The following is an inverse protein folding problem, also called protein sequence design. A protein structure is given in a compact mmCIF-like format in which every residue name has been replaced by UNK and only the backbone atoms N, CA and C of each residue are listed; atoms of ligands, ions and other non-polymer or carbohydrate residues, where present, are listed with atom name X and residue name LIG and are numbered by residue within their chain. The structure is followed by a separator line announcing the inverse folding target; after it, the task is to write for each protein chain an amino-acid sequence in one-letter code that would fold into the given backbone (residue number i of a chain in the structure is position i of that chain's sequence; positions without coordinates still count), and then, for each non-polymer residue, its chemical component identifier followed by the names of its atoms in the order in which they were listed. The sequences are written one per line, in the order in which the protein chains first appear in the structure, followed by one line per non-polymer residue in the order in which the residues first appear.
data_IF_132595535982
#
_entry.id   IF_132595535982
#
_cell.length_a   1.000
_cell.length_b   1.000
_cell.length_c   1.000
_cell.angle_alpha   90.00
_cell.angle_beta   90.00
_cell.angle_gamma   90.00
#
_symmetry.space_group_name_H-M   'P 1'
#
loop_
_entity.id
_entity.type
_entity.pdbx_description
1 polymer ?
#
# COMPACT_ATOMS: atom_id res chain seq x y z
N UNK A 1 -11.99 18.53 -9.29
CA UNK A 1 -10.57 18.26 -10.20
C UNK A 1 -9.74 16.62 -8.99
N UNK A 2 -9.73 16.31 -9.97
CA UNK A 2 -9.53 14.39 -9.12
C UNK A 2 -8.24 14.37 -8.37
N UNK A 3 -8.43 13.68 -7.30
CA UNK A 3 -6.85 14.15 -6.58
C UNK A 3 -6.29 12.70 -6.58
N UNK A 4 -6.86 11.42 -7.29
CA UNK A 4 -6.66 10.01 -7.67
C UNK A 4 -6.90 9.93 -8.92
N UNK A 5 -6.05 9.41 -9.92
CA UNK A 5 -6.28 8.78 -11.30
C UNK A 5 -6.03 7.66 -11.27
N UNK A 6 -6.25 6.61 -11.60
CA UNK A 6 -5.95 5.54 -11.67
C UNK A 6 -6.16 4.50 -13.20
N UNK A 7 -5.83 4.21 -14.18
CA UNK A 7 -5.85 3.66 -15.22
C UNK A 7 -4.84 2.76 -15.45
N UNK A 8 -5.97 1.82 -15.81
CA UNK A 8 -5.73 0.35 -16.32
C UNK A 8 -4.47 -0.77 -15.56
N UNK A 9 -4.94 -0.27 -14.02
CA UNK A 9 -3.68 -0.73 -12.70
C UNK A 9 -4.24 -2.30 -12.71
N UNK A 10 -2.83 -2.64 -12.58
CA UNK A 10 -2.58 -3.80 -12.68
C UNK A 10 -1.81 -4.78 -11.72
N UNK A 11 -1.51 -5.70 -10.95
CA UNK A 11 -0.62 -6.21 -10.41
C UNK A 11 -0.82 -7.74 -10.16
N UNK A 12 0.37 -8.52 -10.21
CA UNK A 12 0.43 -10.55 -10.98
C UNK A 12 1.30 -10.43 -9.81
N UNK A 13 1.21 -11.14 -8.97
CA UNK A 13 1.88 -12.14 -8.29
C UNK A 13 3.07 -13.47 -8.55
N UNK A 14 3.74 -14.01 -8.50
CA UNK A 14 4.00 -15.06 -8.72
C UNK A 14 4.52 -15.90 -7.74
N UNK A 15 4.00 -17.27 -7.09
CA UNK A 15 4.03 -17.64 -5.89
C UNK A 15 5.21 -19.12 -6.75
N UNK A 16 5.73 -19.72 -5.88
CA UNK A 16 6.36 -20.73 -6.06
C UNK A 16 5.57 -21.57 -5.47
N UNK A 17 5.12 -22.62 -6.18
CA UNK A 17 4.40 -23.99 -5.62
C UNK A 17 5.67 -25.32 -5.47
N UNK A 18 5.41 -25.22 -4.01
CA UNK A 18 5.57 -26.36 -3.11
C UNK A 18 5.77 -27.74 -3.44
N UNK A 19 6.71 -28.45 -3.78
CA UNK A 19 6.31 -29.93 -4.10
C UNK A 19 5.93 -30.66 -2.93
N UNK A 20 4.88 -31.31 -3.07
CA UNK A 20 4.58 -32.60 -2.44
C UNK A 20 5.85 -33.46 -1.64
N UNK A 21 6.23 -33.41 -0.40
CA UNK A 21 7.12 -34.50 -0.15
C UNK A 21 8.60 -34.00 -0.43
N UNK A 22 9.32 -35.25 0.14
CA UNK A 22 10.42 -34.89 0.44
C UNK A 22 11.37 -34.79 -1.09
N UNK A 23 11.09 -35.76 -1.48
CA UNK A 23 11.23 -35.92 -3.26
C UNK A 23 10.87 -34.67 -4.78
N UNK A 24 9.29 -34.24 -3.43
CA UNK A 24 8.91 -32.87 -4.54
C UNK A 24 9.74 -31.73 -4.26
N UNK A 25 9.97 -31.92 -2.40
CA UNK A 25 10.94 -30.53 -2.33
C UNK A 25 11.97 -30.18 -3.09
N UNK A 26 12.52 -31.57 -3.19
CA UNK A 26 14.36 -31.61 -3.95
C UNK A 26 14.30 -31.30 -5.47
N UNK A 27 13.31 -31.64 -5.81
CA UNK A 27 12.63 -30.97 -7.43
C UNK A 27 12.12 -30.00 -7.88
N UNK A 28 11.46 -29.37 -6.43
CA UNK A 28 11.08 -28.13 -7.01
C UNK A 28 12.70 -26.39 -6.75
N UNK A 29 13.31 -27.28 -6.12
CA UNK A 29 15.03 -26.16 -6.32
C UNK A 29 15.58 -26.11 -7.09
N UNK A 30 15.71 -27.07 -8.32
CA UNK A 30 16.12 -27.56 -9.50
C UNK A 30 15.05 -27.11 -10.79
N UNK A 31 13.63 -27.10 -10.28
CA UNK A 31 12.62 -27.29 -11.49
C UNK A 31 11.64 -26.28 -10.87
N UNK A 32 11.35 -25.00 -10.48
CA UNK A 32 10.58 -24.33 -9.54
C UNK A 32 9.42 -24.03 -10.42
N UNK A 33 8.50 -24.68 -10.03
CA UNK A 33 6.81 -24.25 -10.37
C UNK A 33 6.48 -23.20 -10.00
N UNK A 34 5.82 -22.40 -10.77
CA UNK A 34 5.23 -21.03 -10.14
C UNK A 34 4.03 -21.03 -10.54
N UNK A 35 3.09 -20.59 -9.68
CA UNK A 35 1.66 -19.72 -9.70
C UNK A 35 1.40 -18.75 -10.00
N UNK A 36 0.58 -18.17 -10.84
CA UNK A 36 0.69 -16.60 -11.49
C UNK A 36 -0.42 -16.22 -10.82
N UNK A 37 -0.70 -15.35 -9.80
CA UNK A 37 -1.87 -14.94 -9.30
C UNK A 37 -2.38 -13.41 -9.74
N UNK A 38 -3.32 -13.16 -10.16
CA UNK A 38 -3.77 -11.92 -10.62
C UNK A 38 -4.40 -11.49 -9.63
N UNK A 39 -3.35 -10.13 -8.68
CA UNK A 39 -4.40 -9.91 -7.91
C UNK A 39 -5.03 -8.10 -7.66
N UNK A 40 -4.83 -7.97 -9.20
CA UNK A 40 -5.61 -7.11 -9.24
C UNK A 40 -5.30 -7.12 -11.15
N UNK A 41 -6.61 -6.66 -11.65
CA UNK A 41 -6.26 -6.88 -13.27
C UNK A 41 -7.36 -5.66 -13.97
N UNK A 42 -6.57 -4.39 -14.40
CA UNK A 42 -7.23 -3.48 -15.20
C UNK A 42 -8.24 -2.90 -14.90
N UNK A 43 -8.13 -2.36 -13.37
CA UNK A 43 -8.22 -1.20 -12.56
C UNK A 43 -7.99 -0.06 -13.06
N UNK A 44 -9.88 0.80 -13.03
CA UNK A 44 -9.29 2.37 -13.70
C UNK A 44 -10.54 2.75 -12.59
N UNK A 45 -10.67 3.93 -12.10
CA UNK A 45 -10.96 4.97 -11.22
C UNK A 45 -10.69 6.49 -11.03
N UNK A 46 -11.37 6.79 -10.75
CA UNK A 46 -10.93 8.87 -10.45
C UNK A 46 -11.26 9.03 -8.85
N UNK A 47 -10.79 10.00 -8.42
CA UNK A 47 -11.77 10.01 -6.75
C UNK A 47 -11.13 11.58 -6.92
N UNK A 48 -12.31 12.54 -6.66
CA UNK A 48 -12.50 13.79 -6.22
C UNK A 48 -12.10 14.58 -4.95
N UNK A 49 -11.40 15.89 -4.97
CA UNK A 49 -11.40 16.26 -3.80
C UNK A 49 -12.24 16.39 -2.79
N UNK A 50 -12.46 15.72 -1.72
CA UNK A 50 -13.48 15.81 -0.64
C UNK A 50 -14.51 14.40 -0.88
N UNK A 51 -14.38 13.61 -2.13
CA UNK A 51 -15.35 12.59 -2.47
C UNK A 51 -14.74 11.21 -1.32
N UNK A 52 -15.58 10.16 -0.67
CA UNK A 52 -14.87 9.57 0.45
C UNK A 52 -15.50 8.32 -0.66
N UNK A 53 -14.68 7.40 -0.67
CA UNK A 53 -14.70 5.95 -1.57
C UNK A 53 -14.22 4.55 -0.68
N UNK A 54 -15.03 3.60 -0.71
CA UNK A 54 -15.08 2.16 -0.08
C UNK A 54 -14.78 1.51 -1.14
N UNK A 55 -13.90 0.43 -0.86
CA UNK A 55 -13.64 -0.77 -1.58
C UNK A 55 -14.21 -1.93 -0.74
N UNK A 56 -15.27 -2.48 -1.22
CA UNK A 56 -16.00 -3.33 -1.12
C UNK A 56 -15.65 -4.51 -2.18
N UNK A 57 -15.72 -5.77 -1.32
CA UNK A 57 -15.38 -7.30 -1.97
C UNK A 57 -14.67 -7.64 -1.29
N UNK A 58 -15.08 -9.48 -1.33
CA UNK A 58 -14.09 -10.63 -0.99
C UNK A 58 -13.07 -10.61 -0.46
N UNK A 59 -12.38 -11.40 0.46
CA UNK A 59 -11.07 -11.68 0.81
C UNK A 59 -10.37 -12.07 -0.43
N UNK A 60 -9.01 -11.50 -0.17
CA UNK A 60 -8.34 -11.47 -1.94
C UNK A 60 -8.99 -10.94 -3.12
N UNK A 61 -10.00 -10.07 -3.40
CA UNK A 61 -10.06 -9.31 -4.43
C UNK A 61 -9.60 -8.48 -4.64
N UNK A 62 -8.46 -7.61 -4.00
CA UNK A 62 -7.69 -7.12 -4.69
C UNK A 62 -7.31 -5.42 -3.76
N UNK A 63 -8.06 -5.65 -2.76
CA UNK A 63 -8.47 -4.24 -2.22
C UNK A 63 -7.19 -3.40 -1.81
N UNK A 64 -6.14 -4.52 -0.50
CA UNK A 64 -5.06 -3.82 0.13
C UNK A 64 -4.42 -3.99 -0.91
N UNK A 65 -3.89 -4.99 -1.51
CA UNK A 65 -2.96 -4.50 -2.87
C UNK A 65 -2.99 -3.11 -4.14
N UNK A 66 -4.78 -2.65 -3.90
CA UNK A 66 -4.46 -1.63 -4.75
C UNK A 66 -4.41 -0.37 -3.58
N UNK A 67 -4.41 -0.57 -2.64
CA UNK A 67 -4.39 0.95 -1.44
C UNK A 67 -2.87 0.87 -2.05
N UNK A 68 -1.85 -0.35 -1.52
CA UNK A 68 -0.83 -0.26 -1.26
C UNK A 68 0.01 -0.10 -2.49
N UNK A 69 -0.39 0.11 -3.38
CA UNK A 69 0.00 0.47 -5.04
C UNK A 69 -0.47 2.26 -4.96
N UNK A 70 -1.60 2.30 -4.27
CA UNK A 70 -1.72 4.25 -4.29
C UNK A 70 -1.12 4.52 -3.58
N UNK A 71 -0.38 3.98 -2.42
CA UNK A 71 0.48 4.42 -1.20
C UNK A 71 1.89 4.57 -1.58
N UNK A 72 2.54 4.10 -2.76
CA UNK A 72 3.92 3.54 -3.02
C UNK A 72 4.57 2.23 -2.32
N UNK A 73 3.52 1.92 -1.76
CA UNK A 73 4.33 0.85 -1.14
C UNK A 73 4.64 -0.34 -1.98
N UNK A 74 3.69 -0.53 -3.04
CA UNK A 74 3.90 -1.54 -3.63
C UNK A 74 3.91 -0.85 -5.19
N UNK A 75 4.47 -1.40 -5.99
CA UNK A 75 4.50 -1.31 -7.81
C UNK A 75 3.82 -1.99 -8.33
N UNK A 76 3.01 -1.48 -9.36
CA UNK A 76 2.25 -2.08 -10.29
C UNK A 76 2.92 -2.90 -11.29
N UNK A 77 2.47 -3.62 -12.22
CA UNK A 77 2.87 -4.19 -13.17
C UNK A 77 2.67 -3.72 -14.69
N UNK A 78 1.40 -2.96 -14.33
CA UNK A 78 0.77 -2.32 -15.64
C UNK A 78 0.35 -1.00 -15.01
N UNK A 79 -0.20 0.05 -15.90
CA UNK A 79 -1.29 1.06 -15.53
C UNK A 79 -0.55 2.12 -14.85
N UNK A 80 -0.71 3.04 -14.86
CA UNK A 80 -0.83 4.50 -14.04
C UNK A 80 -1.45 5.03 -12.87
N UNK A 81 -0.64 5.42 -11.86
CA UNK A 81 -1.24 6.14 -10.78
C UNK A 81 -0.82 7.50 -10.80
N UNK A 82 -1.49 8.74 -10.49
CA UNK A 82 -1.40 9.90 -9.91
C UNK A 82 -2.21 10.33 -9.03
N UNK A 83 -1.46 10.66 -7.59
CA UNK A 83 -1.99 11.16 -6.70
C UNK A 83 -1.64 12.17 -6.18
N UNK A 84 -2.38 13.97 -6.07
CA UNK A 84 -2.60 15.20 -5.84
C UNK A 84 -1.25 15.18 -7.13
N UNK A 85 -1.55 14.44 -8.62
CA UNK A 85 -0.40 15.10 -9.49
C UNK A 85 0.73 14.30 -9.56
N UNK A 86 1.15 13.48 -7.86
CA UNK A 86 2.28 13.16 -8.43
C UNK A 86 2.35 11.15 -8.64
N UNK A 87 3.45 11.17 -9.20
CA UNK A 87 3.07 9.34 -9.34
C UNK A 87 3.59 8.58 -8.22
N UNK A 88 3.00 7.63 -7.46
CA UNK A 88 3.76 7.12 -6.57
C UNK A 88 5.03 6.32 -6.53
N UNK A 89 5.33 5.86 -8.18
CA UNK A 89 6.31 5.18 -8.15
C UNK A 89 7.90 6.00 -8.55
N UNK A 90 7.56 7.31 -8.60
CA UNK A 90 8.51 7.96 -8.85
C UNK A 90 9.15 9.07 -7.99
N UNK A 91 7.59 9.76 -7.14
CA UNK A 91 7.69 10.71 -6.58
C UNK A 91 7.55 10.07 -4.71
N UNK A 92 7.68 8.72 -4.40
CA UNK A 92 7.40 8.17 -3.14
C UNK A 92 7.36 9.31 -1.78
N UNK A 93 9.22 9.74 -1.82
CA UNK A 93 9.02 10.55 -0.86
C UNK A 93 7.99 11.49 -0.57
N UNK A 94 8.05 12.42 -1.53
CA UNK A 94 6.79 13.78 -1.60
C UNK A 94 5.71 12.96 -0.97
N UNK A 95 5.50 12.18 -1.69
CA UNK A 95 3.87 11.66 -1.71
C UNK A 95 3.55 11.31 -0.48
N UNK A 96 4.70 10.46 0.58
CA UNK A 96 4.30 10.22 1.57
C UNK A 96 4.40 11.33 2.75
N UNK A 97 4.89 12.67 2.73
CA UNK A 97 4.14 13.52 3.58
C UNK A 97 3.10 14.37 3.00
N UNK A 98 2.22 14.08 1.98
CA UNK A 98 0.95 14.64 0.92
C UNK A 98 -0.20 13.88 1.91
N UNK A 99 0.26 12.36 2.19
CA UNK A 99 -0.82 11.32 2.42
C UNK A 99 -0.31 10.75 3.83
N UNK A 100 -1.58 10.19 4.39
CA UNK A 100 -2.11 9.71 6.03
C UNK A 100 -2.48 8.02 5.29
N UNK A 101 -1.89 7.23 6.02
CA UNK A 101 -2.72 6.18 6.05
C UNK A 101 -2.69 4.78 6.98
N UNK A 102 -3.67 4.52 7.02
CA UNK A 102 -4.15 3.72 8.50
C UNK A 102 -4.68 2.36 8.16
N UNK A 103 -3.29 1.32 8.85
CA UNK A 103 -3.64 0.10 8.45
C UNK A 103 -4.39 -0.85 9.51
N UNK A 104 -5.89 -1.43 9.25
CA UNK A 104 -6.49 -1.46 10.38
C UNK A 104 -6.20 -3.22 11.16
N UNK A 105 -4.98 -3.60 10.78
CA UNK A 105 -4.55 -5.07 11.86
C UNK A 105 -3.38 -4.81 12.35
N UNK A 106 -2.55 -3.72 12.36
CA UNK A 106 -1.30 -3.41 13.00
C UNK A 106 -2.00 -2.36 13.96
N UNK A 107 -1.68 -2.42 15.16
CA UNK A 107 -0.85 -1.53 16.30
C UNK A 107 -0.39 -0.55 16.01
N UNK A 108 -0.63 0.72 15.54
CA UNK A 108 0.05 1.74 15.11
C UNK A 108 0.64 2.68 15.89
N UNK A 109 0.15 2.54 17.76
CA UNK A 109 0.86 3.30 18.70
C UNK A 109 1.67 2.21 19.41
N UNK A 110 2.44 2.72 19.47
CA UNK A 110 3.46 2.12 20.69
C UNK A 110 3.09 1.65 21.87
N UNK A 111 2.44 0.56 22.50
CA UNK A 111 2.03 -0.07 23.32
C UNK A 111 2.41 0.42 24.87
N UNK A 112 3.64 0.66 24.63
CA UNK A 112 4.60 0.98 26.44
C UNK A 112 4.45 2.30 25.99
N UNK A 113 4.38 3.53 25.33
CA UNK A 113 4.32 4.85 24.94
C UNK A 113 2.58 5.28 25.67
N UNK A 114 3.15 6.63 26.47
CA UNK A 114 1.87 7.18 26.54
C UNK A 114 1.62 7.35 25.03
N UNK A 115 0.16 8.38 25.01
CA UNK A 115 -0.30 8.71 23.65
C UNK A 115 0.26 9.71 23.13
N UNK A 116 0.69 10.77 24.46
CA UNK A 116 1.51 12.21 24.04
C UNK A 116 3.46 12.05 23.56
N UNK A 117 3.64 10.44 24.06
CA UNK A 117 4.78 10.01 23.29
C UNK A 117 4.88 9.76 21.99
N UNK A 118 3.94 9.08 22.12
CA UNK A 118 3.52 8.51 20.21
C UNK A 118 3.42 9.58 19.62
N UNK A 119 2.26 10.57 19.56
CA UNK A 119 2.08 11.54 18.90
C UNK A 119 3.21 12.46 18.67
N UNK A 120 4.26 12.57 19.52
CA UNK A 120 6.00 13.65 19.30
C UNK A 120 6.67 12.24 18.65
N UNK A 121 6.61 11.21 19.11
CA UNK A 121 7.46 10.35 17.87
C UNK A 121 7.47 10.65 16.36
N UNK A 122 5.65 10.78 15.98
CA UNK A 122 5.11 10.78 15.11
C UNK A 122 5.09 11.66 14.10
N UNK A 123 5.43 12.87 15.27
CA UNK A 123 5.48 14.17 14.57
C UNK A 123 7.20 14.24 14.19
N UNK A 124 8.02 14.04 15.19
CA UNK A 124 9.86 13.81 14.34
C UNK A 124 9.88 13.31 13.37
N UNK A 125 9.37 11.94 13.18
CA UNK A 125 8.68 11.09 11.97
C UNK A 125 9.13 11.91 10.44
N UNK A 126 7.52 13.15 10.81
CA UNK A 126 7.07 14.14 10.18
C UNK A 126 8.17 15.18 9.56
N UNK A 127 9.28 14.86 10.82
CA UNK A 127 10.25 16.52 10.76
C UNK A 127 9.18 18.00 11.01
N UNK A 128 8.09 17.72 11.83
CA UNK A 128 7.20 18.48 12.64
C UNK A 128 7.62 19.41 13.50
N UNK A 129 7.93 20.36 13.92
CA UNK A 129 8.35 21.17 15.06
C UNK A 129 7.53 20.99 16.43
N UNK A 130 8.14 20.37 17.62
CA UNK A 130 7.21 20.51 19.04
C UNK A 130 6.04 21.09 19.19
N UNK A 131 6.03 22.78 18.61
CA UNK A 131 4.45 23.72 18.67
C UNK A 131 3.63 23.15 17.91
N UNK A 132 3.99 22.81 16.75
CA UNK A 132 3.15 22.20 15.31
C UNK A 132 3.01 20.74 15.74
N UNK A 133 3.18 19.40 16.60
CA UNK A 133 2.75 18.52 17.42
C UNK A 133 2.06 18.98 18.48
N UNK A 134 1.82 20.07 19.56
CA UNK A 134 1.52 20.70 20.66
C UNK A 134 0.14 21.21 19.95
N UNK A 135 0.13 21.76 18.63
CA UNK A 135 -0.99 22.28 18.44
C UNK A 135 -2.20 21.44 18.14
N UNK A 136 -1.57 20.05 17.42
CA UNK A 136 -2.51 18.70 16.74
C UNK A 136 -3.29 18.16 17.57
N UNK A 137 -2.61 18.37 18.74
CA UNK A 137 -3.35 17.37 20.02
C UNK A 137 -3.97 18.27 20.75
#
# INVERSE_FOLDING_TARGET
MSVIEVKNLSKTFKSKVKGKGLSGSIKSIFKPKYKTIKAVNKVSFSVEKGEMVAFIGPNGAGKSTTIKMLTGILYPNNGDIKILGLDPRKDRKKLAYEIGTVFGQKEQLWTHLTPYDNFKFFGAIYDLKDYEVEKKI
#
